data_IF_062438114954
#
_entry.id   IF_062438114954
#
_cell.length_a   1.000
_cell.length_b   1.000
_cell.length_c   1.000
_cell.angle_alpha   90.00
_cell.angle_beta   90.00
_cell.angle_gamma   90.00
#
_symmetry.space_group_name_H-M   'P 1'
#
loop_
_entity.id
_entity.type
_entity.pdbx_description
1 polymer ?
#
# COMPACT_ATOMS: atom_id res chain seq x y z
N UNK A 1 0.10 -5.10 -18.06
CA UNK A 1 -0.06 -4.00 -16.80
C UNK A 1 -0.80 -4.24 -15.88
N UNK A 2 -2.14 -4.60 -15.79
CA UNK A 2 -3.29 -4.91 -14.59
C UNK A 2 -2.10 -6.41 -13.87
N UNK A 3 -2.01 -7.13 -14.53
CA UNK A 3 -1.58 -8.19 -13.95
C UNK A 3 0.17 -8.04 -13.30
N UNK A 4 0.54 -7.53 -13.62
CA UNK A 4 1.76 -6.71 -12.39
C UNK A 4 1.07 -6.19 -11.18
N UNK A 5 -0.04 -5.65 -11.04
CA UNK A 5 -0.41 -4.99 -10.31
C UNK A 5 -1.24 -6.40 -9.28
N UNK A 6 -1.49 -7.44 -10.11
CA UNK A 6 -2.70 -8.35 -9.10
C UNK A 6 -1.28 -9.52 -8.64
N UNK A 7 -0.14 -9.51 -9.14
CA UNK A 7 0.77 -10.45 -8.80
C UNK A 7 1.32 -9.05 -7.52
N UNK A 8 1.74 -8.34 -7.59
CA UNK A 8 2.20 -7.42 -6.08
C UNK A 8 0.92 -7.45 -5.01
N UNK A 9 -0.33 -7.35 -5.48
CA UNK A 9 -1.21 -7.51 -4.09
C UNK A 9 -1.16 -9.45 -3.96
N UNK A 10 -1.12 -10.20 -4.74
CA UNK A 10 -0.75 -11.75 -4.44
C UNK A 10 0.46 -11.55 -3.53
N UNK A 11 1.72 -11.33 -3.86
CA UNK A 11 2.87 -11.11 -3.06
C UNK A 11 2.61 -10.66 -1.50
N UNK A 12 1.93 -9.42 -1.30
CA UNK A 12 1.27 -8.76 -0.26
C UNK A 12 0.91 -9.55 0.42
N UNK A 13 -0.43 -10.17 -0.22
CA UNK A 13 -1.79 -11.40 0.79
C UNK A 13 -0.84 -12.43 1.37
N UNK A 14 0.06 -13.28 -0.02
CA UNK A 14 1.45 -14.76 0.46
C UNK A 14 1.90 -13.82 1.83
N UNK A 15 2.84 -12.95 1.94
CA UNK A 15 3.23 -12.13 2.79
C UNK A 15 2.29 -12.08 4.47
N UNK A 16 0.93 -11.59 3.94
CA UNK A 16 0.36 -11.79 5.22
C UNK A 16 -0.04 -12.98 6.31
N UNK A 17 -0.16 -13.94 4.80
CA UNK A 17 -0.20 -15.15 5.52
C UNK A 17 1.00 -15.64 5.71
N UNK A 18 2.13 -15.23 6.01
CA UNK A 18 3.45 -15.75 6.81
C UNK A 18 3.90 -16.98 5.61
N UNK A 19 3.17 -16.72 4.19
CA UNK A 19 3.84 -17.53 2.67
C UNK A 19 5.25 -17.10 2.35
N UNK A 20 6.05 -16.39 2.89
CA UNK A 20 7.06 -15.80 2.82
C UNK A 20 7.89 -16.19 1.48
N UNK A 21 8.24 -17.61 1.73
CA UNK A 21 9.62 -17.67 0.53
C UNK A 21 8.37 -17.55 -1.34
N UNK A 22 7.36 -18.09 -1.30
CA UNK A 22 6.37 -17.91 -1.87
C UNK A 22 5.87 -16.31 -2.99
N UNK A 23 5.81 -15.54 -1.37
CA UNK A 23 5.42 -14.01 -1.49
C UNK A 23 6.59 -13.07 -2.28
N UNK A 24 7.86 -14.10 -1.73
CA UNK A 24 9.18 -12.83 -2.48
C UNK A 24 9.26 -13.39 -3.85
N UNK A 25 8.98 -14.84 -4.03
CA UNK A 25 9.10 -15.12 -5.95
C UNK A 25 8.26 -14.28 -6.91
N UNK A 26 6.64 -14.32 -6.33
CA UNK A 26 6.08 -13.64 -6.95
C UNK A 26 6.17 -12.27 -7.09
N UNK A 27 7.10 -11.69 -5.67
CA UNK A 27 7.66 -10.17 -5.94
C UNK A 27 8.03 -10.27 -7.18
N UNK A 28 9.23 -11.07 -7.07
CA UNK A 28 9.94 -10.80 -8.22
C UNK A 28 9.73 -10.74 -9.57
N UNK A 29 8.64 -11.62 -9.83
CA UNK A 29 8.04 -12.25 -11.13
C UNK A 29 6.93 -10.63 -11.42
N UNK A 30 6.74 -10.21 -10.45
CA UNK A 30 5.75 -8.70 -10.45
C UNK A 30 7.08 -7.55 -11.05
N UNK A 31 7.85 -7.77 -10.62
CA UNK A 31 9.07 -6.63 -10.91
C UNK A 31 9.63 -6.88 -11.79
N UNK A 32 9.75 -7.88 -12.52
CA UNK A 32 10.33 -8.75 -13.93
C UNK A 32 8.77 -7.72 -14.76
N UNK A 33 7.68 -8.31 -14.73
CA UNK A 33 6.59 -7.57 -15.74
C UNK A 33 6.53 -5.98 -15.50
N UNK A 34 6.51 -5.36 -14.31
CA UNK A 34 7.00 -3.89 -13.76
C UNK A 34 7.92 -3.27 -15.07
N UNK A 35 8.98 -3.97 -14.79
CA UNK A 35 10.44 -3.32 -15.83
C UNK A 35 9.63 -3.58 -17.34
N UNK A 36 9.53 -4.64 -17.72
CA UNK A 36 8.48 -5.02 -19.02
C UNK A 36 7.99 -4.14 -19.14
N UNK A 37 6.82 -3.49 -18.68
CA UNK A 37 5.75 -2.75 -18.80
C UNK A 37 6.24 -1.15 -18.60
N UNK A 38 7.71 -1.03 -18.59
CA UNK A 38 7.67 0.22 -17.94
C UNK A 38 7.51 1.22 -16.85
N UNK A 39 6.59 0.37 -15.76
CA UNK A 39 6.18 0.78 -14.66
C UNK A 39 7.37 1.32 -13.83
N UNK A 40 8.28 0.62 -14.35
CA UNK A 40 9.68 0.72 -12.75
C UNK A 40 11.00 0.82 -13.90
N UNK A 41 11.94 1.89 -13.54
CA UNK A 41 13.39 2.17 -14.42
C UNK A 41 14.17 0.90 -13.61
N UNK A 42 15.03 0.83 -14.60
CA UNK A 42 16.36 0.43 -14.12
C UNK A 42 17.06 0.72 -13.08
N UNK A 43 17.10 2.11 -12.98
CA UNK A 43 17.75 2.71 -11.55
C UNK A 43 16.64 2.64 -10.66
N UNK A 44 15.47 2.65 -10.55
CA UNK A 44 14.65 2.34 -9.37
C UNK A 44 14.93 0.73 -8.61
N UNK A 45 15.39 -0.28 -9.40
CA UNK A 45 15.58 -1.64 -9.46
C UNK A 45 16.65 -1.14 -8.29
N UNK A 46 18.01 -1.04 -9.07
CA UNK A 46 19.05 -0.88 -8.13
C UNK A 46 18.82 -0.23 -6.86
N UNK A 47 18.38 1.02 -7.10
CA UNK A 47 17.72 1.53 -5.60
C UNK A 47 17.43 0.73 -4.45
N UNK A 48 16.10 -0.06 -4.55
CA UNK A 48 15.41 -1.07 -4.00
C UNK A 48 16.09 -2.03 -4.16
N UNK A 49 16.79 -2.57 -4.62
CA UNK A 49 17.88 -3.72 -4.43
C UNK A 49 19.08 -3.40 -3.74
N UNK A 50 19.38 -2.63 -3.62
CA UNK A 50 20.76 -1.96 -2.55
C UNK A 50 19.95 -1.97 -1.25
N UNK A 51 18.74 -1.53 -0.73
CA UNK A 51 17.79 -1.16 0.46
C UNK A 51 17.17 -2.83 0.90
N UNK A 52 17.29 -3.48 0.08
CA UNK A 52 16.80 -5.27 0.08
C UNK A 52 18.30 -5.68 0.71
N UNK A 53 19.19 -5.50 0.03
CA UNK A 53 20.66 -6.03 0.85
C UNK A 53 20.81 -5.62 2.30
N UNK A 54 20.82 -4.40 2.58
CA UNK A 54 21.10 -4.04 3.72
C UNK A 54 19.93 -4.14 4.73
N UNK A 55 18.57 -4.24 4.32
CA UNK A 55 17.72 -5.01 5.07
C UNK A 55 18.53 -6.44 5.41
N UNK A 56 18.58 -6.99 4.43
CA UNK A 56 19.05 -8.53 4.96
C UNK A 56 20.53 -8.23 5.82
N UNK A 57 21.44 -7.79 5.36
CA UNK A 57 22.75 -7.52 6.45
C UNK A 57 21.86 -7.10 7.56
N UNK A 58 20.78 -5.92 8.03
CA UNK A 58 20.73 -5.49 9.53
C UNK A 58 20.25 -6.68 9.89
N UNK A 59 19.51 -7.83 9.55
CA UNK A 59 19.15 -8.76 9.98
C UNK A 59 20.42 -9.53 10.89
N UNK A 60 21.66 -9.74 10.54
CA UNK A 60 22.60 -10.06 11.09
C UNK A 60 23.38 -9.02 12.31
N UNK A 61 23.45 -7.82 11.64
CA UNK A 61 23.67 -7.10 12.22
C UNK A 61 22.94 -5.67 13.12
N UNK A 62 22.48 -5.97 13.72
CA UNK A 62 21.08 -4.91 14.31
C UNK A 62 22.19 -3.41 14.67
N UNK A 63 21.56 -2.23 13.74
CA UNK A 63 22.33 -1.30 13.70
C UNK A 63 21.33 0.25 13.87
N UNK A 64 20.76 0.87 15.11
CA UNK A 64 20.06 1.96 14.53
C UNK A 64 20.37 2.52 13.41
N UNK A 65 21.40 3.02 13.07
CA UNK A 65 21.74 3.81 11.80
C UNK A 65 21.11 3.26 10.78
N UNK A 66 21.48 1.97 10.41
CA UNK A 66 20.67 1.19 9.36
C UNK A 66 18.97 0.96 9.36
N UNK A 67 18.97 1.03 10.36
CA UNK A 67 17.70 0.69 10.97
C UNK A 67 16.71 2.04 9.99
N UNK A 68 17.19 3.72 10.72
CA UNK A 68 16.63 4.73 10.25
C UNK A 68 16.93 5.04 8.92
N UNK A 69 18.13 4.56 8.61
CA UNK A 69 18.17 4.54 7.00
C UNK A 69 17.03 3.94 6.37
N UNK A 70 16.73 2.72 6.11
CA UNK A 70 15.85 2.20 5.51
C UNK A 70 14.47 2.51 6.18
N UNK A 71 13.94 2.49 7.32
CA UNK A 71 13.01 3.53 7.29
C UNK A 71 12.92 4.53 6.76
N UNK A 72 13.25 5.47 6.90
CA UNK A 72 13.27 6.76 6.09
C UNK A 72 13.64 6.38 4.55
N UNK A 73 13.83 5.16 4.18
CA UNK A 73 13.65 4.94 2.52
C UNK A 73 12.39 4.21 2.22
N UNK A 74 12.09 3.76 3.42
CA UNK A 74 10.09 3.11 3.28
C UNK A 74 9.35 4.56 3.50
N UNK A 75 9.57 5.18 3.72
CA UNK A 75 8.95 6.64 4.02
C UNK A 75 9.13 7.36 2.84
N UNK A 76 10.45 7.13 2.05
CA UNK A 76 10.50 7.87 0.61
C UNK A 76 9.60 7.17 -0.27
N UNK A 77 9.47 5.98 -0.54
CA UNK A 77 8.61 5.47 -1.54
C UNK A 77 7.22 5.64 -0.92
N UNK A 78 6.98 5.44 0.34
CA UNK A 78 5.58 6.16 0.83
C UNK A 78 5.10 7.45 0.05
N UNK A 79 6.08 8.59 -0.05
CA UNK A 79 5.89 9.89 -1.06
C UNK A 79 5.66 9.90 -1.92
N UNK A 80 6.44 8.55 -2.99
CA UNK A 80 6.70 8.72 -4.40
C UNK A 80 7.72 9.70 -4.55
N UNK A 81 8.80 9.82 -3.79
CA UNK A 81 9.78 10.42 -3.89
C UNK A 81 10.91 10.13 -4.18
N UNK A 82 11.24 8.54 -4.71
CA UNK A 82 11.98 7.51 -5.57
C UNK A 82 11.53 8.24 -6.93
N UNK A 83 12.46 8.52 -7.66
CA UNK A 83 12.61 8.42 -9.04
C UNK A 83 12.27 7.19 -9.65
N UNK A 84 12.33 7.02 -10.98
CA UNK A 84 12.25 5.38 -12.01
C UNK A 84 10.71 5.25 -11.87
N UNK A 85 9.89 5.63 -11.46
CA UNK A 85 8.27 4.71 -11.23
C UNK A 85 7.37 5.59 -11.77
N UNK A 86 6.86 4.73 -12.54
CA UNK A 86 5.74 5.81 -13.79
C UNK A 86 4.66 4.98 -13.57
N UNK A 87 4.03 5.43 -12.36
CA UNK A 87 2.70 5.24 -11.59
C UNK A 87 1.03 4.83 -12.68
N UNK A 88 1.02 4.13 -13.01
CA UNK A 88 0.27 3.46 -13.91
C UNK A 88 -1.31 3.75 -13.60
N UNK A 89 -1.75 5.08 -14.76
CA UNK A 89 -3.25 5.76 -14.73
C UNK A 89 -4.62 4.76 -15.00
N UNK A 90 -5.02 4.03 -14.11
CA UNK A 90 -5.91 2.63 -14.17
C UNK A 90 -7.37 3.87 -14.54
N UNK A 91 -8.06 5.14 -13.75
CA UNK A 91 -8.84 5.24 -14.02
C UNK A 91 -8.57 7.08 -14.50
N UNK A 92 -9.07 7.57 -15.59
CA UNK A 92 -8.93 8.69 -16.12
C UNK A 92 -10.27 9.60 -15.79
N UNK A 93 -10.60 10.92 -14.75
CA UNK A 93 -11.22 11.64 -14.68
C UNK A 93 -12.56 10.98 -14.84
N UNK A 94 -13.38 9.57 -14.34
CA UNK A 94 -14.53 8.81 -14.09
C UNK A 94 -14.95 9.85 -13.06
N UNK A 95 -16.64 9.74 -13.05
CA UNK A 95 -17.74 10.15 -12.28
C UNK A 95 -18.28 9.03 -11.42
N UNK A 96 -18.04 9.09 -10.62
CA UNK A 96 -18.60 7.71 -9.71
C UNK A 96 -20.83 8.58 -10.05
N UNK A 97 -21.08 9.60 -10.46
CA UNK A 97 -22.45 9.84 -10.61
C UNK A 97 -22.76 10.91 -11.23
N UNK A 98 -23.82 11.57 -11.84
CA UNK A 98 -23.98 12.61 -12.88
C UNK A 98 -23.40 14.02 -12.08
N UNK A 99 -23.82 14.22 -10.39
CA UNK A 99 -22.55 15.63 -9.96
C UNK A 99 -21.97 15.33 -9.31
N UNK A 100 -20.89 13.77 -9.25
CA UNK A 100 -19.85 13.42 -8.64
C UNK A 100 -18.23 14.56 -9.16
N UNK A 101 -17.73 15.01 -8.86
CA UNK A 101 -16.55 15.97 -9.44
C UNK A 101 -15.55 14.18 -10.07
N UNK A 102 -14.46 14.67 -11.21
CA UNK A 102 -14.10 13.59 -11.92
C UNK A 102 -12.74 13.12 -10.78
N UNK A 103 -12.97 11.54 -10.92
CA UNK A 103 -12.02 10.95 -10.47
C UNK A 103 -11.00 10.56 -11.22
N UNK A 104 -9.56 10.65 -10.49
CA UNK A 104 -8.59 9.69 -11.15
C UNK A 104 -7.87 8.83 -10.37
N UNK A 105 -7.34 7.56 -10.91
CA UNK A 105 -6.61 6.18 -10.26
C UNK A 105 -5.39 6.08 -10.24
N UNK A 106 -4.10 5.75 -9.75
CA UNK A 106 -3.30 5.59 -10.23
C UNK A 106 -3.06 4.31 -9.59
N UNK A 107 -2.54 3.18 -9.96
CA UNK A 107 -1.49 2.17 -9.24
C UNK A 107 -0.40 2.22 -8.96
N UNK A 108 0.20 2.08 -7.77
CA UNK A 108 1.58 2.98 -7.24
C UNK A 108 2.36 1.68 -6.87
N UNK A 109 3.57 1.05 -8.00
CA UNK A 109 4.23 -0.21 -7.95
C UNK A 109 5.07 0.32 -6.53
N UNK A 110 5.86 1.20 -6.26
CA UNK A 110 6.69 1.61 -5.13
C UNK A 110 6.42 1.36 -3.52
N UNK A 111 5.42 2.06 -3.36
CA UNK A 111 4.97 2.18 -2.25
C UNK A 111 4.70 0.62 -1.28
N UNK A 112 4.07 -0.80 -2.11
CA UNK A 112 4.05 -2.24 -1.70
C UNK A 112 5.74 -2.58 -1.31
N UNK A 113 6.31 -2.36 -2.10
CA UNK A 113 8.11 -2.86 -1.45
C UNK A 113 8.34 -2.53 -0.06
N UNK A 114 7.97 -1.00 0.43
CA UNK A 114 7.98 -0.57 1.74
C UNK A 114 7.49 -1.65 2.78
N UNK A 115 6.45 -2.27 2.07
CA UNK A 115 6.03 -3.68 3.53
C UNK A 115 6.91 -4.68 3.55
N UNK A 116 7.74 -4.80 2.42
CA UNK A 116 8.45 -6.15 2.01
C UNK A 116 9.92 -5.79 2.72
N UNK A 117 10.08 -4.64 3.04
CA UNK A 117 11.33 -4.36 3.66
C UNK A 117 11.22 -3.66 5.08
N UNK A 118 10.18 -3.31 5.44
CA UNK A 118 9.82 -3.48 6.93
C UNK A 118 9.64 -4.46 7.02
N UNK A 119 9.39 -5.76 6.68
CA UNK A 119 9.17 -7.13 7.32
C UNK A 119 10.64 -7.70 6.81
N UNK A 120 11.63 -7.28 6.65
CA UNK A 120 12.80 -7.77 6.79
C UNK A 120 13.75 -7.51 8.18
N UNK A 121 13.26 -5.95 8.36
CA UNK A 121 13.19 -5.52 9.94
C UNK A 121 12.55 -6.05 10.88
N UNK A 122 11.51 -6.27 10.52
CA UNK A 122 10.87 -6.71 11.44
C UNK A 122 9.95 -7.91 11.65
N UNK A 123 10.34 -8.93 11.28
CA UNK A 123 9.71 -10.13 10.97
C UNK A 123 8.05 -10.39 11.30
N UNK A 124 7.65 -9.87 12.76
CA UNK A 124 6.49 -10.02 13.75
C UNK A 124 5.21 -8.96 13.09
N UNK A 125 5.59 -8.24 11.74
CA UNK A 125 4.98 -7.43 11.04
C UNK A 125 3.33 -7.67 11.08
N UNK A 126 3.04 -8.77 10.89
CA UNK A 126 2.04 -9.47 10.49
C UNK A 126 1.17 -10.34 11.89
N UNK A 127 2.36 -10.18 12.77
CA UNK A 127 1.93 -11.12 13.82
C UNK A 127 1.17 -9.76 15.04
N UNK A 128 -0.11 -10.23 15.44
CA UNK A 128 -0.72 -9.84 16.69
C UNK A 128 -0.23 -10.39 17.88
N UNK A 129 0.75 -9.62 18.29
CA UNK A 129 1.35 -9.70 19.41
C UNK A 129 0.47 -9.17 21.19
N UNK A 130 -0.71 -8.46 20.55
CA UNK A 130 -1.01 -7.47 21.15
C UNK A 130 -2.62 -7.55 20.75
N UNK A 131 -3.18 -8.54 20.84
CA UNK A 131 -4.75 -8.52 20.65
C UNK A 131 -5.70 -7.80 21.64
N UNK A 132 -5.79 -6.70 21.84
CA UNK A 132 -7.10 -5.74 22.08
C UNK A 132 -8.50 -6.46 21.90
N UNK A 133 -9.44 -7.02 22.13
CA UNK A 133 -10.43 -6.37 21.52
C UNK A 133 -11.09 -5.76 21.93
N UNK A 134 -11.52 -4.77 20.82
CA UNK A 134 -12.26 -3.44 20.85
C UNK A 134 -13.92 -3.55 21.60
N UNK A 135 -13.18 -3.09 23.02
CA UNK A 135 -14.98 -2.99 23.63
C UNK A 135 -15.68 -2.54 22.25
N UNK A 136 -17.37 -2.84 22.74
CA UNK A 136 -18.53 -2.63 21.81
C UNK A 136 -18.60 -1.51 21.78
N UNK A 137 -18.76 -0.34 22.21
CA UNK A 137 -18.33 1.34 22.63
C UNK A 137 -17.12 1.85 21.32
N UNK A 138 -16.25 1.23 21.50
CA UNK A 138 -14.54 1.52 20.72
C UNK A 138 -15.23 1.15 19.12
N UNK A 139 -16.08 -0.45 18.45
CA UNK A 139 -16.16 -1.13 17.32
C UNK A 139 -17.14 0.03 16.88
N UNK A 140 -18.16 0.10 17.85
CA UNK A 140 -19.19 1.17 17.53
C UNK A 140 -18.60 2.85 17.07
N UNK A 141 -18.08 3.35 17.71
CA UNK A 141 -17.14 4.42 17.35
C UNK A 141 -16.57 4.50 16.02
N UNK A 142 -15.78 2.96 16.07
CA UNK A 142 -14.96 2.69 14.52
C UNK A 142 -15.71 3.29 13.48
N UNK A 143 -16.98 2.15 13.68
CA UNK A 143 -18.18 1.60 12.67
C UNK A 143 -18.71 3.26 12.33
N UNK A 144 -19.33 3.79 13.39
CA UNK A 144 -19.55 5.73 12.80
C UNK A 144 -18.79 6.30 12.58
N UNK A 145 -17.36 6.06 12.56
CA UNK A 145 -16.35 7.26 12.15
C UNK A 145 -16.49 8.38 10.90
N UNK A 146 -16.53 6.89 9.75
CA UNK A 146 -16.83 8.01 8.82
C UNK A 146 -18.36 8.67 8.32
N UNK A 147 -19.21 8.27 9.03
CA UNK A 147 -20.66 8.90 8.94
C UNK A 147 -20.48 10.18 9.44
N UNK A 148 -19.80 10.15 10.72
CA UNK A 148 -19.40 11.25 11.77
C UNK A 148 -18.82 12.32 10.98
N UNK A 149 -17.80 11.65 10.21
CA UNK A 149 -16.60 13.03 9.32
C UNK A 149 -17.74 13.54 8.55
N UNK A 150 -18.47 12.55 7.81
CA UNK A 150 -19.28 13.10 6.43
C UNK A 150 -20.11 13.81 7.12
N UNK A 151 -20.93 13.97 8.22
CA UNK A 151 -22.26 14.58 8.44
C UNK A 151 -22.00 16.50 8.51
N UNK A 152 -20.53 16.91 8.97
CA UNK A 152 -20.15 17.89 9.07
C UNK A 152 -20.39 18.63 7.64
N UNK A 153 -19.56 18.36 6.31
CA UNK A 153 -19.73 18.67 5.04
C UNK A 153 -21.21 18.41 4.06
N UNK A 154 -22.09 17.51 4.71
CA UNK A 154 -23.27 17.19 4.64
C UNK A 154 -24.16 18.54 4.93
N UNK A 155 -24.04 18.32 6.25
CA UNK A 155 -25.11 19.71 7.06
C UNK A 155 -24.28 21.13 5.76
N UNK A 156 -23.22 21.52 6.09
CA UNK A 156 -22.66 22.70 5.47
C UNK A 156 -23.17 22.63 3.91
N UNK A 157 -23.69 21.28 3.11
CA UNK A 157 -24.38 21.65 1.61
C UNK A 157 -22.68 21.09 0.79
N UNK A 158 -21.59 20.83 1.45
CA UNK A 158 -20.44 20.86 0.30
C UNK A 158 -20.56 19.78 -0.18
N UNK A 159 -21.44 18.53 0.23
CA UNK A 159 -21.29 16.93 -0.35
C UNK A 159 -22.98 16.76 -0.03
N UNK A 160 -23.58 16.19 -1.31
CA UNK A 160 -24.51 15.44 -1.74
C UNK A 160 -24.43 14.04 -1.79
N UNK A 161 -26.01 13.90 -0.76
CA UNK A 161 -25.68 12.19 -0.72
C UNK A 161 -26.18 11.55 -1.87
N UNK A 162 -25.41 10.76 -2.76
CA UNK A 162 -26.04 10.23 -3.58
C UNK A 162 -25.81 8.61 -3.83
N UNK A 163 -26.69 7.70 -3.62
CA UNK A 163 -26.51 6.12 -3.39
C UNK A 163 -26.08 5.46 -5.18
N UNK A 164 -25.06 5.22 -5.20
CA UNK A 164 -24.81 4.53 -6.32
C UNK A 164 -23.42 3.90 -6.33
N UNK A 165 -23.12 2.12 -6.85
CA UNK A 165 -21.93 1.96 -7.04
C UNK A 165 -21.75 2.17 -8.31
N UNK A 166 -20.03 2.51 -8.59
CA UNK A 166 -19.90 3.21 -9.73
C UNK A 166 -19.08 1.98 -10.66
N UNK A 167 -19.19 1.65 -11.52
CA UNK A 167 -18.82 0.50 -12.56
C UNK A 167 -17.37 0.09 -12.06
N UNK A 168 -16.52 1.34 -12.07
CA UNK A 168 -15.25 1.09 -11.72
C UNK A 168 -14.91 1.10 -10.53
N UNK A 169 -15.62 0.66 -9.28
CA UNK A 169 -15.53 0.31 -7.72
C UNK A 169 -14.75 -0.52 -7.65
N UNK A 170 -14.63 -1.76 -8.25
CA UNK A 170 -13.37 -2.99 -8.23
C UNK A 170 -12.01 -2.36 -8.00
N UNK A 171 -11.46 -1.80 -9.22
CA UNK A 171 -10.61 -1.11 -9.52
C UNK A 171 -10.09 -0.06 -7.99
N UNK A 172 -10.99 0.68 -7.85
CA UNK A 172 -11.08 1.45 -6.57
C UNK A 172 -10.64 0.67 -5.16
N UNK A 173 -11.52 -0.71 -4.73
CA UNK A 173 -11.70 -1.47 -3.79
C UNK A 173 -9.93 -2.26 -3.59
N UNK A 174 -9.61 -2.50 -5.04
CA UNK A 174 -7.90 -3.34 -4.77
C UNK A 174 -7.46 -2.37 -4.90
N UNK A 175 -7.15 -0.96 -5.30
CA UNK A 175 -6.18 0.18 -5.01
C UNK A 175 -6.06 0.21 -3.31
N UNK A 176 -7.33 0.52 -2.96
CA UNK A 176 -7.25 1.09 -1.81
C UNK A 176 -7.08 -0.18 -0.40
N UNK A 177 -7.37 -1.66 -1.06
CA UNK A 177 -7.33 -2.79 0.30
C UNK A 177 -5.99 -2.89 0.06
N UNK A 178 -5.23 -3.25 -0.82
CA UNK A 178 -3.75 -4.01 -1.44
C UNK A 178 -2.81 -2.82 -1.24
N UNK A 179 -2.77 -1.80 -2.31
CA UNK A 179 -1.40 -0.66 -2.22
C UNK A 179 -1.96 0.39 -1.32
N UNK A 180 -3.28 0.47 -0.73
CA UNK A 180 -3.32 1.92 0.60
C UNK A 180 -3.49 1.40 1.85
N UNK A 181 -4.26 0.75 2.16
CA UNK A 181 -4.33 0.42 3.14
C UNK A 181 -3.74 -0.41 4.20
N UNK A 182 -3.29 -1.77 3.64
CA UNK A 182 -2.33 -2.90 3.84
C UNK A 182 -0.77 -2.60 3.77
N UNK A 183 -0.68 -1.86 2.98
CA UNK A 183 0.85 -0.65 3.23
C UNK A 183 0.88 0.08 4.66
N UNK A 184 -0.01 1.21 4.45
CA UNK A 184 -0.32 1.93 5.43
C UNK A 184 -0.62 1.13 7.02
N UNK A 185 -1.00 0.15 7.19
CA UNK A 185 -1.23 -0.79 8.30
C UNK A 185 0.18 -1.26 8.64
N UNK A 186 0.93 -1.62 7.52
CA UNK A 186 2.36 -2.47 7.82
C UNK A 186 3.14 -0.89 8.24
N UNK A 187 3.05 0.17 7.66
CA UNK A 187 3.45 1.23 8.14
C UNK A 187 3.83 0.98 9.77
N UNK A 188 2.77 1.71 10.00
CA UNK A 188 1.94 1.96 11.28
C UNK A 188 2.35 0.82 12.47
N UNK A 189 1.96 -0.54 12.19
CA UNK A 189 2.14 -1.43 12.70
C UNK A 189 4.02 -1.56 13.18
N UNK A 190 4.57 -0.98 11.86
CA UNK A 190 5.94 -1.41 11.52
C UNK A 190 7.01 -0.18 12.73
N UNK A 191 6.42 1.28 12.92
CA UNK A 191 6.79 2.50 13.28
C UNK A 191 6.16 3.65 13.40
#
# INVERSE_FOLDING_TARGET
MILTFILLALALALLSFKKIKLSFVVLVISGFLAYYHNIIEISFIVFVGVFFLLSLYYKNNKNVFLELLIVAFCLLLFLHFIPGVNNVKILDKVHASEHSSAFTLYFSFDKPLGVFLLFLLMPSLFENLNRIKPKLFQAALLFASPFLLLSIPWYLGVIKMEIGFPSWIVYFLFSNLFLVALVEEAFFRGY
#
